data_IF_458372765988
#
_entry.id   IF_458372765988
#
_cell.length_a   1.000
_cell.length_b   1.000
_cell.length_c   1.000
_cell.angle_alpha   90.00
_cell.angle_beta   90.00
_cell.angle_gamma   90.00
#
_symmetry.space_group_name_H-M   'P 1'
#
loop_
_entity.id
_entity.type
_entity.pdbx_description
1 polymer ?
#
# COMPACT_ATOMS: atom_id res chain seq x y z
N UNK A 1 39.72 -20.42 18.24
CA UNK A 1 38.94 -20.42 17.37
C UNK A 1 37.84 -20.02 17.76
N UNK A 2 36.66 -18.83 16.89
CA UNK A 2 35.25 -18.55 17.35
C UNK A 2 34.84 -19.65 16.95
N UNK A 3 33.64 -19.95 18.04
CA UNK A 3 32.48 -21.14 18.16
C UNK A 3 31.30 -20.83 16.94
N UNK A 4 31.50 -22.17 16.21
CA UNK A 4 30.45 -22.15 15.12
C UNK A 4 29.07 -22.14 15.10
N UNK A 5 28.61 -21.95 16.95
CA UNK A 5 27.18 -21.72 16.89
C UNK A 5 26.50 -19.93 16.69
N UNK A 6 27.47 -19.34 17.09
CA UNK A 6 27.29 -17.27 16.94
C UNK A 6 27.07 -17.13 15.26
N UNK A 7 27.69 -18.23 14.49
CA UNK A 7 27.41 -17.83 12.86
C UNK A 7 25.63 -18.27 12.65
N UNK A 8 24.98 -19.25 12.84
CA UNK A 8 23.52 -19.91 13.02
C UNK A 8 22.50 -18.68 13.36
N UNK A 9 23.10 -17.92 14.35
CA UNK A 9 22.04 -17.15 14.92
C UNK A 9 22.00 -16.23 13.59
N UNK A 10 23.03 -15.29 13.98
CA UNK A 10 22.95 -14.13 12.61
C UNK A 10 22.78 -14.18 11.28
N UNK A 11 22.73 -15.76 10.82
CA UNK A 11 22.24 -15.88 9.60
C UNK A 11 20.43 -16.19 9.26
N UNK A 12 20.04 -16.35 10.46
CA UNK A 12 18.81 -16.87 10.70
C UNK A 12 18.25 -15.48 10.98
N UNK A 13 18.92 -13.94 11.04
CA UNK A 13 18.39 -12.90 11.39
C UNK A 13 18.35 -12.33 10.03
N UNK A 14 19.60 -12.70 9.13
CA UNK A 14 19.73 -11.96 8.14
C UNK A 14 18.68 -12.39 7.04
N UNK A 15 18.05 -13.84 7.04
CA UNK A 15 16.96 -13.81 6.19
C UNK A 15 15.47 -13.74 6.70
N UNK A 16 15.34 -13.96 8.19
CA UNK A 16 14.13 -13.21 8.46
C UNK A 16 14.00 -11.59 8.26
N UNK A 17 15.19 -10.62 8.31
CA UNK A 17 15.24 -9.55 7.98
C UNK A 17 14.94 -9.23 6.24
N UNK A 18 15.08 -9.89 5.59
CA UNK A 18 15.08 -9.97 3.96
C UNK A 18 13.49 -10.72 3.86
N UNK A 19 12.99 -11.09 4.30
CA UNK A 19 11.80 -12.30 4.11
C UNK A 19 10.64 -10.71 4.87
N UNK A 20 10.61 -9.99 6.04
CA UNK A 20 10.24 -8.74 6.32
C UNK A 20 10.50 -7.83 5.35
N UNK A 21 11.83 -7.41 4.52
CA UNK A 21 12.24 -5.97 3.93
C UNK A 21 11.16 -6.31 2.11
N UNK A 22 11.22 -7.86 2.06
CA UNK A 22 10.34 -8.23 0.58
C UNK A 22 9.02 -8.40 0.87
N UNK A 23 8.36 -8.53 1.99
CA UNK A 23 6.69 -8.46 2.39
C UNK A 23 6.78 -6.71 2.31
N UNK A 24 7.26 -6.01 3.24
CA UNK A 24 7.33 -4.71 2.79
C UNK A 24 7.08 -3.98 1.63
N UNK A 25 8.33 -4.72 1.00
CA UNK A 25 8.60 -3.82 -0.54
C UNK A 25 7.24 -4.67 -1.24
N UNK A 26 6.38 -5.61 -1.29
CA UNK A 26 5.30 -6.05 -1.83
C UNK A 26 4.20 -5.14 -1.21
N UNK A 27 4.44 -4.67 0.03
CA UNK A 27 3.01 -3.67 0.21
C UNK A 27 3.26 -2.36 0.00
N UNK A 28 3.99 -1.58 -1.12
CA UNK A 28 4.24 -0.51 -1.58
C UNK A 28 3.00 -0.88 -2.73
N UNK A 29 2.58 -0.10 -3.04
CA UNK A 29 1.18 0.00 -4.30
C UNK A 29 2.29 0.64 -5.23
N UNK A 30 2.58 -0.30 -6.32
CA UNK A 30 3.46 0.07 -7.61
C UNK A 30 2.45 1.30 -7.89
N UNK A 31 0.79 1.54 -7.99
CA UNK A 31 0.46 2.33 -8.26
C UNK A 31 0.79 3.67 -7.84
N UNK A 32 0.87 5.08 -8.42
CA UNK A 32 1.23 6.38 -8.09
C UNK A 32 0.01 6.98 -7.70
N UNK A 33 -0.01 7.41 -5.96
CA UNK A 33 -1.29 8.57 -6.13
C UNK A 33 -1.52 9.56 -7.28
N UNK A 34 -2.72 9.91 -7.49
CA UNK A 34 -3.29 11.10 -7.74
C UNK A 34 -3.32 12.26 -6.97
N UNK A 35 -2.87 13.46 -7.61
CA UNK A 35 -2.67 14.25 -6.70
C UNK A 35 -3.42 15.62 -7.72
N UNK A 36 -4.21 16.31 -7.38
CA UNK A 36 -4.51 17.19 -8.10
C UNK A 36 -4.95 18.61 -7.19
N UNK A 37 -4.61 19.82 -7.87
CA UNK A 37 -4.92 21.04 -6.96
C UNK A 37 -6.64 20.80 -6.42
N UNK A 38 -6.54 21.08 -5.53
CA UNK A 38 -7.84 21.68 -5.06
C UNK A 38 -8.70 23.12 -5.32
N UNK A 39 -9.89 22.92 -4.75
CA UNK A 39 -10.93 24.28 -4.89
C UNK A 39 -9.89 25.79 -4.25
N UNK A 40 -9.38 25.73 -3.01
CA UNK A 40 -8.25 26.02 -2.45
C UNK A 40 -6.83 26.39 -2.46
N UNK A 41 -6.72 25.56 -4.01
CA UNK A 41 -5.33 26.02 -4.43
C UNK A 41 -4.39 24.87 -3.63
N UNK A 42 -4.82 23.92 -2.68
CA UNK A 42 -4.09 22.70 -1.58
C UNK A 42 -4.20 21.87 -2.72
N UNK A 43 -3.06 20.88 -2.31
CA UNK A 43 -3.02 19.78 -3.17
C UNK A 43 -4.13 18.73 -2.56
N UNK A 44 -4.80 17.73 -3.36
CA UNK A 44 -5.86 16.71 -2.98
C UNK A 44 -5.30 15.49 -3.49
N UNK A 45 -5.78 14.81 -2.84
CA UNK A 45 -5.41 13.14 -3.54
C UNK A 45 -6.72 12.42 -3.48
N UNK A 46 -6.61 12.14 -4.76
CA UNK A 46 -8.10 11.63 -5.07
C UNK A 46 -8.12 10.19 -5.71
N UNK A 47 -8.95 9.43 -5.19
CA UNK A 47 -9.00 8.14 -5.98
C UNK A 47 -8.77 7.21 -7.41
N UNK A 48 -7.80 6.78 -7.58
CA UNK A 48 -7.17 6.36 -8.58
C UNK A 48 -8.43 6.21 -9.51
N UNK A 49 -8.89 5.08 -8.95
CA UNK A 49 -10.00 3.52 -9.65
C UNK A 49 -11.37 4.77 -10.15
N UNK A 50 -12.05 5.65 -9.25
CA UNK A 50 -13.29 6.94 -9.27
C UNK A 50 -12.70 7.38 -10.83
N UNK A 51 -11.81 7.91 -10.87
CA UNK A 51 -10.97 8.89 -11.65
C UNK A 51 -10.84 8.51 -13.10
N UNK A 52 -9.85 6.90 -12.84
CA UNK A 52 -9.65 6.31 -14.21
C UNK A 52 -10.66 5.44 -14.64
N UNK A 53 -11.96 5.46 -14.20
CA UNK A 53 -13.28 4.10 -14.78
C UNK A 53 -14.69 5.18 -14.80
N UNK A 54 -14.91 5.89 -13.85
CA UNK A 54 -15.65 6.94 -14.24
C UNK A 54 -15.62 8.59 -14.25
N UNK A 55 -14.45 8.68 -14.30
CA UNK A 55 -13.82 10.30 -14.83
C UNK A 55 -14.45 11.14 -13.58
N UNK A 56 -14.45 10.72 -12.44
CA UNK A 56 -15.30 11.20 -11.13
C UNK A 56 -13.92 11.72 -10.39
N UNK A 57 -13.89 13.01 -9.98
CA UNK A 57 -13.09 13.43 -8.95
C UNK A 57 -13.87 13.29 -7.50
N UNK A 58 -13.05 11.77 -6.84
CA UNK A 58 -13.44 11.64 -5.23
C UNK A 58 -12.00 11.62 -4.63
N UNK A 59 -12.37 12.55 -3.37
CA UNK A 59 -11.20 12.63 -2.74
C UNK A 59 -10.69 12.09 -1.38
N UNK A 60 -9.42 11.69 -1.61
CA UNK A 60 -9.31 10.63 -0.65
C UNK A 60 -9.68 11.44 0.81
N UNK A 61 -10.61 11.03 1.90
CA UNK A 61 -10.88 11.74 3.08
C UNK A 61 -9.28 11.36 3.79
N UNK A 62 -9.11 12.19 4.76
CA UNK A 62 -7.56 13.08 5.45
C UNK A 62 -7.55 11.74 6.48
N UNK A 63 -8.69 11.28 7.59
CA UNK A 63 -8.61 10.28 8.06
C UNK A 63 -8.12 9.18 7.40
N UNK A 64 -8.50 8.65 5.94
CA UNK A 64 -7.81 7.55 4.96
C UNK A 64 -6.07 7.48 4.97
N UNK A 65 -5.85 9.19 4.88
CA UNK A 65 -4.42 9.26 4.30
C UNK A 65 -3.43 9.29 5.39
N UNK A 66 -4.34 9.55 7.06
CA UNK A 66 -3.23 9.56 7.86
C UNK A 66 -3.88 8.23 8.44
N UNK A 67 -4.42 7.19 8.00
CA UNK A 67 -4.27 5.80 8.44
C UNK A 67 -3.48 5.19 7.24
N UNK A 68 -2.66 5.58 6.25
CA UNK A 68 -2.40 5.19 5.14
C UNK A 68 -1.89 6.49 4.50
N UNK A 69 -0.68 7.19 4.84
CA UNK A 69 -0.36 7.63 3.90
C UNK A 69 0.05 7.50 2.06
N UNK A 70 -0.19 6.42 1.99
CA UNK A 70 0.20 5.91 0.54
C UNK A 70 -1.40 5.75 -0.27
N UNK A 71 -2.47 5.24 0.98
CA UNK A 71 -4.01 5.62 -0.02
C UNK A 71 -3.64 6.25 -1.63
N UNK A 72 -4.59 5.04 -2.60
CA UNK A 72 -4.63 5.50 -3.32
C UNK A 72 -5.98 5.31 -3.95
N UNK A 73 -7.26 4.61 -2.57
CA UNK A 73 -8.40 4.20 -2.97
C UNK A 73 -8.94 4.97 -1.86
N UNK A 74 -10.79 5.37 -2.47
CA UNK A 74 -11.81 5.80 -1.48
C UNK A 74 -12.05 4.66 -1.14
N UNK A 75 -12.42 4.94 0.19
CA UNK A 75 -13.10 3.29 1.30
C UNK A 75 -13.91 2.39 0.48
N UNK A 76 -14.92 2.76 -0.58
CA UNK A 76 -15.51 2.33 -1.27
C UNK A 76 -14.68 1.29 -2.35
N UNK A 77 -13.80 2.32 -3.07
CA UNK A 77 -13.58 1.56 -4.17
C UNK A 77 -11.93 0.23 -3.05
N UNK A 78 -11.91 0.87 -2.11
CA UNK A 78 -10.91 -0.20 -1.40
C UNK A 78 -11.59 -1.49 -1.20
N UNK A 79 -12.48 -1.63 -0.59
CA UNK A 79 -13.63 -2.67 0.27
C UNK A 79 -13.75 -3.74 -1.49
N UNK A 80 -14.50 -3.08 -2.38
CA UNK A 80 -14.34 -3.69 -3.31
C UNK A 80 -12.82 -4.59 -4.28
N UNK A 81 -11.87 -4.21 -4.22
CA UNK A 81 -10.77 -3.91 -4.37
C UNK A 81 -9.75 -5.29 -3.77
N UNK A 82 -10.40 -5.15 -2.09
CA UNK A 82 -10.13 -6.33 -1.33
C UNK A 82 -11.27 -7.65 -1.48
N UNK A 83 -12.36 -7.38 -1.71
CA UNK A 83 -13.20 -8.44 -1.71
C UNK A 83 -12.46 -9.56 -3.20
N UNK A 84 -12.47 -8.43 -4.60
CA UNK A 84 -11.97 -9.04 -5.43
C UNK A 84 -10.80 -9.96 -5.27
N UNK A 85 -9.53 -9.18 -4.38
CA UNK A 85 -8.39 -10.08 -4.13
C UNK A 85 -8.82 -11.36 -3.20
N UNK A 86 -9.66 -11.63 -2.20
CA UNK A 86 -10.09 -12.60 -1.98
C UNK A 86 -10.44 -13.55 -2.80
N UNK A 87 -11.97 -13.02 -3.19
CA UNK A 87 -12.36 -14.10 -4.72
C UNK A 87 -11.18 -14.80 -5.55
N UNK A 88 -10.07 -13.98 -5.85
CA UNK A 88 -8.68 -14.75 -6.76
C UNK A 88 -7.86 -15.68 -5.48
N UNK A 89 -7.94 -15.27 -4.70
CA UNK A 89 -6.69 -16.19 -3.37
C UNK A 89 -7.91 -17.78 -3.59
N UNK A 90 -9.04 -17.45 -3.34
CA UNK A 90 -9.92 -19.29 -3.31
C UNK A 90 -10.38 -19.48 -4.83
N UNK A 91 -9.84 -19.14 -5.92
CA UNK A 91 -10.68 -19.34 -7.14
C UNK A 91 -9.76 -21.19 -7.54
#
# INVERSE_FOLDING_TARGET
MPDLADLSDERIEIERVAGIRAVLDSMRPDTPQVVIPGEDGLPMVVCYDCLNEYEVITPIPPERLAANEHAIRCIDCQIEHEREAKLQLHG
#
